data_IF_681236262078
#
_entry.id   IF_681236262078
#
_cell.length_a   1.000
_cell.length_b   1.000
_cell.length_c   1.000
_cell.angle_alpha   90.00
_cell.angle_beta   90.00
_cell.angle_gamma   90.00
#
_symmetry.space_group_name_H-M   'P 1'
#
loop_
_entity.id
_entity.type
_entity.pdbx_description
1 polymer ?
#
# COMPACT_ATOMS: atom_id res chain seq x y z
N UNK A 1 -4.58 11.43 1.69
CA UNK A 1 -5.72 11.35 2.43
C UNK A 1 -5.97 9.93 3.39
N UNK A 2 -6.53 9.93 4.24
CA UNK A 2 -6.43 8.90 5.74
C UNK A 2 -8.57 7.96 5.93
N UNK A 3 -8.94 7.21 5.32
CA UNK A 3 -10.18 6.60 5.51
C UNK A 3 -10.50 6.14 7.06
N UNK A 4 -11.56 6.73 7.83
CA UNK A 4 -12.03 6.08 8.59
C UNK A 4 -13.09 5.12 8.73
N UNK A 5 -13.31 4.33 10.21
CA UNK A 5 -14.33 3.41 9.60
C UNK A 5 -16.10 3.72 9.65
N UNK A 6 -16.05 5.02 9.39
CA UNK A 6 -17.52 5.41 9.11
C UNK A 6 -17.54 5.87 7.95
N UNK A 7 -16.25 5.70 6.86
CA UNK A 7 -16.04 6.08 5.74
C UNK A 7 -15.79 7.65 5.20
N UNK A 8 -15.63 8.11 6.15
CA UNK A 8 -14.98 9.57 6.24
C UNK A 8 -14.02 9.29 5.74
N UNK A 9 -13.04 10.66 4.99
CA UNK A 9 -11.67 11.30 4.41
C UNK A 9 -11.30 12.14 5.51
N UNK A 10 -9.83 12.37 5.95
CA UNK A 10 -9.20 13.13 6.43
C UNK A 10 -8.06 13.66 5.50
N UNK A 11 -8.16 14.74 4.55
CA UNK A 11 -6.98 15.08 3.35
C UNK A 11 -6.19 15.59 4.04
N UNK A 12 -5.28 15.50 3.47
CA UNK A 12 -3.84 16.54 3.38
C UNK A 12 -3.76 17.03 2.37
N UNK A 13 -4.33 16.59 0.69
CA UNK A 13 -4.30 17.53 -0.21
C UNK A 13 -4.68 19.26 -0.01
N UNK A 14 -3.15 19.75 -0.78
CA UNK A 14 -3.63 21.07 -0.76
C UNK A 14 -3.98 21.98 -2.14
N UNK A 15 -4.42 22.72 -2.51
CA UNK A 15 -4.63 23.63 -3.52
C UNK A 15 -3.54 24.08 -4.00
N UNK A 16 -2.75 25.04 -3.17
CA UNK A 16 -1.87 25.59 -3.46
C UNK A 16 -0.36 24.75 -3.93
N UNK A 17 0.03 23.48 -3.40
CA UNK A 17 0.57 22.39 -3.85
C UNK A 17 -0.04 21.85 -4.59
N UNK A 18 -0.59 21.67 -5.31
CA UNK A 18 -1.23 21.09 -6.65
C UNK A 18 -0.82 22.31 -7.56
N UNK A 19 -1.09 23.42 -7.64
CA UNK A 19 -1.29 24.23 -8.36
C UNK A 19 0.48 24.66 -8.70
N UNK A 20 1.23 24.51 -7.66
CA UNK A 20 2.91 24.89 -7.53
C UNK A 20 3.35 23.65 -8.52
N UNK A 21 2.56 22.27 -8.39
CA UNK A 21 3.15 21.28 -9.28
C UNK A 21 2.58 21.34 -10.90
N UNK A 22 1.53 22.16 -11.10
CA UNK A 22 0.37 22.43 -12.38
C UNK A 22 1.82 23.21 -12.94
N UNK A 23 2.75 24.30 -12.70
CA UNK A 23 3.17 24.97 -12.77
C UNK A 23 4.17 24.91 -13.55
N UNK A 24 4.92 23.41 -12.72
CA UNK A 24 5.90 22.55 -13.44
C UNK A 24 5.49 21.82 -14.27
N UNK A 25 4.65 21.59 -15.17
CA UNK A 25 3.77 20.66 -15.98
C UNK A 25 3.57 18.72 -14.92
N UNK A 26 3.39 19.23 -13.55
CA UNK A 26 3.82 17.86 -12.99
C UNK A 26 2.06 17.24 -12.74
N UNK A 27 1.61 16.34 -13.06
CA UNK A 27 0.53 15.44 -12.22
C UNK A 27 0.63 15.67 -10.76
N UNK A 28 -0.53 15.61 -10.13
CA UNK A 28 -0.90 15.08 -8.37
C UNK A 28 -1.40 14.28 -8.90
N UNK A 29 -1.26 12.89 -8.39
CA UNK A 29 -1.93 11.94 -8.08
C UNK A 29 -2.11 11.54 -6.04
N UNK A 30 -3.21 12.04 -5.22
CA UNK A 30 -3.59 11.79 -4.31
C UNK A 30 -3.71 10.50 -3.33
N UNK A 31 -2.97 10.09 -2.76
CA UNK A 31 -2.78 9.02 -1.93
C UNK A 31 -4.05 9.29 -0.97
N UNK A 32 -5.06 7.77 -1.36
CA UNK A 32 -5.89 7.65 -0.16
C UNK A 32 -5.86 6.10 0.51
N UNK A 33 -5.27 6.27 1.99
CA UNK A 33 -5.01 5.06 2.49
C UNK A 33 -5.54 4.45 3.71
N UNK A 34 -5.37 3.24 4.17
CA UNK A 34 -6.37 2.65 5.58
C UNK A 34 -5.48 2.72 6.20
N UNK A 35 -4.12 3.26 6.85
CA UNK A 35 -3.23 3.17 7.97
C UNK A 35 -3.02 4.59 8.26
N UNK A 36 -2.24 4.68 9.59
CA UNK A 36 -2.18 5.72 10.41
C UNK A 36 -2.73 7.15 10.57
N UNK A 37 -4.16 6.65 10.91
CA UNK A 37 -5.29 7.63 10.93
C UNK A 37 -6.26 7.36 11.62
N UNK A 38 -7.48 6.84 11.04
CA UNK A 38 -8.63 7.07 10.95
C UNK A 38 -9.01 5.25 11.38
N UNK A 39 -8.55 4.60 10.50
CA UNK A 39 -8.71 2.56 10.31
C UNK A 39 -7.04 2.28 11.02
N UNK A 40 -7.03 1.51 11.32
CA UNK A 40 -6.03 1.03 12.47
C UNK A 40 -5.87 -0.71 12.46
N UNK A 41 -7.11 -1.42 11.74
CA UNK A 41 -6.51 -3.07 12.18
C UNK A 41 -7.30 -3.55 10.53
N UNK A 42 -8.02 -4.45 10.54
CA UNK A 42 -7.86 -5.39 9.48
C UNK A 42 -9.85 -5.53 9.16
N UNK A 43 -10.13 -5.73 10.78
CA UNK A 43 -11.46 -5.41 11.19
C UNK A 43 -12.13 -4.02 10.56
N UNK A 44 -11.92 -3.20 11.16
CA UNK A 44 -11.77 -1.82 10.99
C UNK A 44 -12.03 -1.61 9.09
N UNK A 45 -10.59 -1.71 8.53
CA UNK A 45 -10.80 -1.98 6.90
C UNK A 45 -12.01 -2.77 6.21
N UNK A 46 -12.33 -3.61 6.97
CA UNK A 46 -13.71 -4.57 6.81
C UNK A 46 -15.37 -4.02 7.10
N UNK A 47 -14.64 -3.46 8.32
CA UNK A 47 -16.46 -2.29 8.54
C UNK A 47 -16.45 -1.24 8.20
N UNK A 48 -15.67 -0.50 6.93
CA UNK A 48 -15.34 0.03 6.18
C UNK A 48 -16.10 -0.32 4.87
N UNK A 49 -15.43 -1.69 4.27
CA UNK A 49 -15.66 -1.57 2.90
C UNK A 49 -16.59 -2.69 2.91
N UNK A 50 -17.29 -3.24 3.82
CA UNK A 50 -17.99 -4.27 3.75
C UNK A 50 -19.78 -3.87 3.46
N UNK A 51 -19.83 -2.76 3.78
CA UNK A 51 -21.06 -2.24 4.07
C UNK A 51 -21.38 -0.96 2.71
N UNK A 52 -22.44 -1.01 1.63
CA UNK A 52 -22.40 -0.13 0.53
C UNK A 52 -22.40 1.11 0.94
N UNK A 53 -22.89 1.41 2.00
CA UNK A 53 -23.45 2.94 2.09
C UNK A 53 -22.28 3.68 2.65
N UNK A 54 -21.53 2.97 3.53
CA UNK A 54 -20.39 3.11 4.05
C UNK A 54 -19.06 3.65 2.18
N UNK A 55 -18.95 2.57 1.65
CA UNK A 55 -17.79 2.49 0.94
C UNK A 55 -18.44 3.63 -0.11
N UNK A 56 -19.60 3.83 -0.49
CA UNK A 56 -20.31 4.96 -1.20
C UNK A 56 -19.87 6.61 -0.61
N UNK A 57 -19.86 6.86 0.51
CA UNK A 57 -19.99 7.62 1.19
C UNK A 57 -18.28 7.94 1.18
N UNK A 58 -17.59 7.24 1.53
CA UNK A 58 -15.84 7.34 1.76
C UNK A 58 -15.04 7.93 -0.46
N UNK A 59 -16.06 7.28 -1.19
CA UNK A 59 -15.59 7.30 -2.82
C UNK A 59 -16.32 8.70 -2.98
N UNK A 60 -17.50 8.93 -2.48
CA UNK A 60 -17.81 10.96 -2.65
C UNK A 60 -17.25 11.63 -2.09
N UNK A 61 -16.58 11.55 -0.78
CA UNK A 61 -16.15 12.63 -0.14
C UNK A 61 -14.40 12.55 -0.75
N UNK A 62 -14.02 11.30 -1.09
CA UNK A 62 -12.60 11.31 -1.86
C UNK A 62 -12.46 12.28 -3.71
N UNK A 63 -14.22 11.66 -4.05
CA UNK A 63 -13.84 12.40 -5.71
C UNK A 63 -14.48 14.20 -5.08
N UNK A 64 -14.95 14.02 -4.43
CA UNK A 64 -15.60 15.54 -3.79
C UNK A 64 -14.07 16.44 -3.64
N UNK A 65 -13.47 15.75 -2.68
CA UNK A 65 -11.69 16.31 -2.42
C UNK A 65 -11.28 16.48 -3.62
N UNK A 66 -10.91 15.67 -4.43
CA UNK A 66 -9.64 15.73 -5.64
C UNK A 66 -10.25 16.45 -6.29
N UNK A 67 -11.76 17.02 -6.52
CA UNK A 67 -11.73 18.16 -7.70
C UNK A 67 -11.82 19.55 -7.00
N UNK A 68 -12.18 19.54 -5.42
CA UNK A 68 -11.63 20.88 -4.27
C UNK A 68 -10.60 20.90 -4.89
N UNK A 69 -9.32 20.11 -5.06
CA UNK A 69 -8.13 20.39 -4.64
C UNK A 69 -7.35 20.36 -6.01
N UNK A 70 -7.94 19.81 -7.03
CA UNK A 70 -7.69 19.94 -8.23
C UNK A 70 -6.54 18.70 -9.18
N UNK A 71 -6.50 17.85 -7.86
CA UNK A 71 -5.57 16.52 -8.09
C UNK A 71 -6.09 15.93 -9.55
N UNK A 72 -4.82 15.34 -10.05
CA UNK A 72 -5.16 14.73 -11.75
C UNK A 72 -5.54 13.37 -11.35
N UNK A 73 -4.93 12.69 -10.25
CA UNK A 73 -5.46 11.27 -9.81
C UNK A 73 -5.88 10.87 -8.29
N UNK A 74 -6.32 9.70 -8.27
CA UNK A 74 -6.30 9.12 -7.36
C UNK A 74 -5.03 7.66 -6.86
N UNK A 75 -4.29 7.48 -6.10
CA UNK A 75 -3.59 6.13 -5.85
C UNK A 75 -3.97 5.89 -4.31
N UNK A 76 -4.67 4.46 -4.50
CA UNK A 76 -5.11 4.18 -3.70
C UNK A 76 -4.39 2.68 -3.25
N UNK A 77 -3.68 3.31 -2.19
CA UNK A 77 -2.89 2.45 -1.08
C UNK A 77 -3.28 1.85 -0.02
N UNK A 78 -4.20 0.87 0.43
CA UNK A 78 -5.21 -0.16 1.60
C UNK A 78 -3.54 -1.06 1.76
N UNK A 79 -3.31 -1.00 2.75
CA UNK A 79 -2.61 -2.23 3.05
C UNK A 79 -2.81 -2.83 4.13
N UNK A 80 -4.28 -3.28 5.51
CA UNK A 80 -4.97 -3.46 5.98
C UNK A 80 -6.27 -4.09 5.55
N UNK A 81 -6.37 -4.77 4.55
CA UNK A 81 -6.99 -6.08 4.25
C UNK A 81 -7.18 -7.75 4.26
N UNK A 82 -7.98 -7.98 5.00
CA UNK A 82 -7.98 -9.34 5.28
C UNK A 82 -8.39 -9.99 3.96
N UNK A 83 -7.96 -11.11 4.09
CA UNK A 83 -8.93 -12.18 3.20
C UNK A 83 -10.19 -12.50 2.81
N UNK A 84 -10.98 -11.97 4.39
CA UNK A 84 -11.78 -12.23 4.14
C UNK A 84 -13.14 -10.42 3.78
N UNK A 85 -12.06 -9.73 3.63
CA UNK A 85 -12.14 -7.94 2.68
C UNK A 85 -11.97 -8.10 1.92
N UNK A 86 -10.81 -9.36 1.17
CA UNK A 86 -10.87 -9.04 -0.30
C UNK A 86 -12.29 -9.10 -1.13
N UNK A 87 -13.08 -9.39 -1.47
CA UNK A 87 -14.29 -9.45 -2.25
C UNK A 87 -14.42 -7.64 -1.81
N UNK A 88 -14.77 -7.90 -0.86
CA UNK A 88 -15.38 -6.13 -0.77
C UNK A 88 -14.55 -5.06 -1.29
N UNK A 89 -13.27 -5.43 -1.32
CA UNK A 89 -12.23 -4.43 -1.33
C UNK A 89 -12.09 -4.12 -2.82
N UNK A 90 -12.15 -5.54 -3.61
CA UNK A 90 -12.62 -5.37 -5.00
C UNK A 90 -13.35 -4.68 -5.78
N UNK A 91 -14.75 -4.99 -5.01
CA UNK A 91 -15.79 -4.12 -5.06
C UNK A 91 -15.90 -2.59 -4.81
N UNK A 92 -14.99 -2.03 -3.58
CA UNK A 92 -14.78 -1.07 -3.83
C UNK A 92 -13.84 -0.52 -4.83
N UNK A 93 -12.42 -0.69 -5.56
CA UNK A 93 -11.57 -0.90 -6.46
C UNK A 93 -12.54 -0.15 -7.92
N UNK A 94 -13.07 -1.32 -7.91
CA UNK A 94 -14.47 -1.15 -9.01
C UNK A 94 -14.70 0.02 -9.13
N UNK A 95 -16.44 0.60 -7.92
CA UNK A 95 -16.84 1.22 -7.40
C UNK A 95 -16.13 2.57 -7.65
N UNK A 96 -14.84 3.03 -7.48
CA UNK A 96 -13.58 4.09 -6.95
C UNK A 96 -13.40 4.62 -8.28
N UNK A 97 -12.96 3.38 -9.35
CA UNK A 97 -12.56 3.61 -10.49
C UNK A 97 -13.51 4.22 -11.76
N UNK A 98 -14.61 3.78 -11.51
CA UNK A 98 -16.09 4.36 -12.32
C UNK A 98 -15.43 5.28 -12.17
N UNK A 99 -16.28 6.43 -10.77
CA UNK A 99 -15.97 7.64 -10.31
C UNK A 99 -14.73 8.21 -10.96
N UNK A 100 -13.87 7.65 -10.70
CA UNK A 100 -12.71 8.32 -11.04
C UNK A 100 -12.84 8.79 -12.88
N UNK A 101 -13.09 7.73 -13.25
CA UNK A 101 -13.30 7.76 -14.71
C UNK A 101 -14.55 8.82 -15.20
N UNK A 102 -15.35 8.83 -14.73
CA UNK A 102 -16.68 9.90 -14.71
C UNK A 102 -15.97 11.48 -14.51
N UNK A 103 -15.18 11.43 -13.84
CA UNK A 103 -14.62 12.82 -13.41
C UNK A 103 -13.44 13.05 -14.07
N UNK A 104 -12.73 12.48 -14.95
CA UNK A 104 -11.69 12.24 -16.06
C UNK A 104 -10.37 12.53 -14.78
N UNK A 105 -10.23 11.61 -13.45
CA UNK A 105 -9.20 11.29 -12.81
C UNK A 105 -8.50 10.16 -12.92
N UNK A 106 -6.64 10.15 -13.10
CA UNK A 106 -6.58 8.87 -13.23
C UNK A 106 -6.44 8.11 -12.06
N UNK A 107 -6.28 6.86 -11.98
CA UNK A 107 -6.95 5.82 -11.25
C UNK A 107 -5.93 4.83 -10.56
N UNK A 108 -4.73 4.76 -9.69
CA UNK A 108 -3.48 3.47 -9.76
C UNK A 108 -3.95 2.77 -8.36
N UNK A 109 -3.56 1.83 -8.02
CA UNK A 109 -3.85 0.95 -6.88
C UNK A 109 -2.40 0.30 -6.87
N UNK A 110 -2.14 0.30 -5.23
CA UNK A 110 -0.71 0.62 -4.86
C UNK A 110 -1.04 -1.50 -4.34
N UNK A 111 0.01 -2.45 -4.23
CA UNK A 111 -0.28 -3.96 -3.87
C UNK A 111 1.50 -3.82 -3.49
N UNK A 112 1.42 -5.19 -2.47
CA UNK A 112 2.32 -5.72 -2.48
C UNK A 112 2.89 -6.97 -3.66
N UNK A 113 4.12 -7.23 -3.64
CA UNK A 113 4.93 -7.89 -4.52
C UNK A 113 3.86 -9.17 -4.09
N UNK A 114 3.30 -9.53 -5.38
CA UNK A 114 2.51 -10.83 -5.71
C UNK A 114 2.98 -12.35 -4.95
N UNK A 115 2.16 -12.56 -3.95
CA UNK A 115 2.52 -13.97 -3.27
C UNK A 115 1.43 -14.45 -2.99
N UNK A 116 1.27 -16.21 -2.28
CA UNK A 116 -0.20 -16.72 -1.67
C UNK A 116 -0.97 -16.33 -1.40
N UNK A 117 0.11 -15.64 -0.24
CA UNK A 117 -0.66 -15.06 1.19
C UNK A 117 -1.45 -13.85 0.78
N UNK A 118 -1.12 -12.97 0.07
CA UNK A 118 -1.73 -11.77 -0.48
C UNK A 118 -2.73 -11.45 -1.52
N UNK A 119 -3.06 -13.11 -2.24
CA UNK A 119 -3.77 -13.43 -2.81
C UNK A 119 -5.15 -12.22 -2.95
N UNK A 120 -5.77 -12.51 -1.94
CA UNK A 120 -7.01 -11.69 -1.71
C UNK A 120 -6.96 -10.41 -2.22
N UNK A 121 -6.08 -9.81 -2.71
CA UNK A 121 -5.82 -8.39 -3.39
C UNK A 121 -6.47 -8.15 -4.48
N UNK A 122 -6.59 -9.83 -5.04
CA UNK A 122 -6.90 -10.30 -6.55
C UNK A 122 -6.55 -9.00 -7.56
N UNK A 123 -4.87 -8.38 -8.11
CA UNK A 123 -4.43 -7.88 -8.89
C UNK A 123 -4.94 -7.85 -10.28
N UNK A 124 -5.52 -9.23 -10.45
CA UNK A 124 -6.18 -9.39 -12.11
C UNK A 124 -7.41 -8.32 -12.11
N UNK A 125 -8.25 -8.08 -11.26
CA UNK A 125 -9.51 -7.64 -10.92
C UNK A 125 -9.27 -6.35 -10.82
N UNK A 126 -7.81 -6.15 -9.93
CA UNK A 126 -7.72 -4.63 -10.35
C UNK A 126 -7.33 -3.92 -11.36
N UNK A 127 -6.10 -4.49 -11.80
CA UNK A 127 -5.92 -4.51 -13.65
C UNK A 127 -6.50 -3.93 -14.60
N UNK A 128 -7.99 -5.04 -14.33
CA UNK A 128 -8.95 -5.05 -15.22
C UNK A 128 -9.36 -3.37 -14.96
N UNK A 129 -9.95 -3.04 -14.08
CA UNK A 129 -10.46 -1.11 -13.66
C UNK A 129 -9.35 -0.16 -13.54
N UNK A 130 -8.60 -0.06 -13.17
CA UNK A 130 -7.33 1.07 -13.12
C UNK A 130 -6.32 1.32 -14.16
N UNK A 131 -6.00 2.15 -13.91
CA UNK A 131 -5.72 2.89 -15.30
C UNK A 131 -3.84 2.43 -15.20
N UNK A 132 -3.51 2.15 -13.92
CA UNK A 132 -1.94 1.48 -13.15
C UNK A 132 -2.63 0.96 -11.83
N UNK A 133 -1.19 -0.30 -11.93
CA UNK A 133 -1.37 -0.76 -10.85
C UNK A 133 0.26 -0.73 -10.49
N UNK A 134 0.71 -0.41 -9.16
CA UNK A 134 1.88 0.13 -8.62
C UNK A 134 2.37 -1.37 -7.94
N UNK A 135 3.53 -1.84 -7.97
CA UNK A 135 3.97 -2.88 -6.99
C UNK A 135 5.09 -2.35 -6.25
N UNK A 136 4.56 -2.42 -4.98
CA UNK A 136 5.77 -1.73 -4.20
C UNK A 136 6.93 -2.49 -3.65
N UNK A 137 7.97 -2.69 -4.79
CA UNK A 137 8.73 -3.55 -4.76
C UNK A 137 10.09 -3.84 -3.44
N UNK A 138 9.32 -3.51 -2.23
CA UNK A 138 9.98 -3.05 -1.33
C UNK A 138 9.88 -4.12 0.16
N UNK A 139 10.79 -3.48 1.00
CA UNK A 139 9.84 -4.23 2.22
C UNK A 139 10.47 -5.90 1.98
N UNK A 140 11.57 -6.38 1.42
CA UNK A 140 11.88 -7.31 1.52
C UNK A 140 12.41 -8.15 2.27
N UNK A 141 12.94 -6.78 4.05
CA UNK A 141 13.38 -7.15 5.22
C UNK A 141 12.59 -6.17 6.07
N UNK A 142 11.97 -5.92 7.05
CA UNK A 142 11.32 -5.29 7.68
C UNK A 142 11.62 -5.54 9.52
N UNK A 143 11.09 -4.43 9.87
CA UNK A 143 11.84 -4.55 11.12
C UNK A 143 10.99 -5.86 11.80
N UNK A 144 10.31 -6.66 11.61
CA UNK A 144 10.00 -8.07 11.98
C UNK A 144 10.98 -9.36 11.58
N UNK A 145 11.47 -8.67 10.89
CA UNK A 145 12.52 -9.47 9.92
C UNK A 145 13.40 -10.51 11.09
N UNK A 146 13.72 -12.02 10.69
CA UNK A 146 14.47 -12.78 11.87
C UNK A 146 15.79 -12.51 11.20
N UNK A 147 16.42 -12.06 9.92
CA UNK A 147 17.73 -11.92 9.87
C UNK A 147 17.84 -10.30 9.45
N UNK A 148 19.02 -9.64 9.15
CA UNK A 148 19.34 -8.79 8.86
C UNK A 148 19.50 -8.71 7.08
N UNK A 149 19.03 -7.92 6.42
CA UNK A 149 18.96 -8.21 4.61
C UNK A 149 18.00 -6.50 3.98
N UNK A 150 18.54 -6.80 2.91
CA UNK A 150 17.71 -5.76 2.19
C UNK A 150 16.66 -5.29 1.81
N UNK A 151 16.24 -4.11 1.93
CA UNK A 151 14.84 -3.27 1.94
C UNK A 151 14.75 -3.79 0.42
N UNK A 152 15.27 -4.06 -0.41
CA UNK A 152 14.55 -4.43 -1.72
C UNK A 152 15.96 -4.71 -2.62
N UNK A 153 16.45 -6.67 -2.53
CA UNK A 153 17.11 -6.76 -3.85
C UNK A 153 16.47 -7.10 -5.27
N UNK A 154 17.69 -7.06 -5.89
CA UNK A 154 16.94 -7.21 -7.48
C UNK A 154 16.83 -8.41 -7.73
N UNK A 155 17.10 -9.45 -7.17
CA UNK A 155 16.47 -10.76 -7.11
C UNK A 155 14.73 -10.61 -6.81
N UNK A 156 14.49 -9.90 -5.67
CA UNK A 156 12.85 -9.82 -5.24
C UNK A 156 12.40 -9.00 -6.00
N UNK A 157 12.36 -7.33 -6.42
CA UNK A 157 12.06 -6.74 -7.43
C UNK A 157 11.58 -7.67 -8.75
N UNK A 158 12.88 -8.35 -9.18
CA UNK A 158 12.36 -8.98 -10.66
C UNK A 158 11.62 -10.15 -10.60
N UNK A 159 11.35 -10.89 -9.58
CA UNK A 159 10.46 -11.76 -9.16
C UNK A 159 9.32 -11.03 -9.19
N UNK A 160 9.03 -10.43 -8.24
CA UNK A 160 7.51 -9.51 -8.00
C UNK A 160 7.08 -8.94 -9.24
N UNK A 161 7.98 -8.10 -9.86
CA UNK A 161 7.32 -7.79 -11.45
C UNK A 161 7.10 -9.04 -12.08
N UNK A 162 7.94 -9.80 -12.56
CA UNK A 162 7.60 -11.11 -13.29
C UNK A 162 6.09 -12.12 -12.99
N UNK A 163 6.21 -12.17 -11.38
CA UNK A 163 4.83 -12.19 -11.26
C UNK A 163 3.28 -11.79 -11.47
N UNK A 164 3.98 -10.48 -10.96
CA UNK A 164 2.85 -9.39 -11.65
C UNK A 164 2.34 -9.59 -12.77
N UNK A 165 3.41 -9.47 -13.70
CA UNK A 165 3.27 -9.40 -15.12
C UNK A 165 2.43 -10.57 -16.15
N UNK A 166 2.13 -11.69 -14.71
CA UNK A 166 0.78 -12.66 -15.43
C UNK A 166 0.06 -11.79 -15.25
N UNK A 167 -0.82 -10.98 -14.58
CA UNK A 167 -1.86 -10.84 -14.26
C UNK A 167 -2.50 -9.42 -14.83
N UNK A 168 -0.79 -8.54 -14.80
CA UNK A 168 -1.09 -7.00 -15.27
C UNK A 168 -0.63 -6.73 -16.10
N UNK A 169 -1.14 -6.18 -17.60
CA UNK A 169 -0.70 -6.07 -18.49
C UNK A 169 0.81 -4.80 -18.45
N UNK A 170 1.97 -4.75 -19.41
CA UNK A 170 2.89 -3.99 -18.75
C UNK A 170 2.90 -2.53 -19.52
N UNK A 171 2.35 -2.15 -20.08
CA UNK A 171 1.83 -0.69 -20.18
C UNK A 171 1.43 0.20 -19.05
N UNK A 172 0.26 -0.92 -18.08
CA UNK A 172 -0.33 -0.55 -16.79
C UNK A 172 0.59 -0.77 -15.43
N UNK A 173 1.42 -1.48 -15.61
CA UNK A 173 2.21 -2.25 -14.36
C UNK A 173 3.56 -0.72 -14.29
N UNK A 174 3.11 -0.29 -12.96
CA UNK A 174 4.77 0.67 -12.56
C UNK A 174 5.23 -0.23 -11.31
N UNK A 175 6.52 -0.45 -11.75
CA UNK A 175 7.23 -0.92 -10.74
C UNK A 175 8.12 0.23 -9.17
N UNK A 176 7.41 0.11 -8.03
CA UNK A 176 8.34 0.98 -6.80
C UNK A 176 9.33 0.25 -6.69
N UNK A 177 9.89 1.20 -6.76
CA UNK A 177 11.21 1.36 -5.81
C UNK A 177 11.51 1.72 -4.40
N UNK A 178 12.87 1.86 -3.88
CA UNK A 178 12.94 2.60 -2.55
C UNK A 178 13.76 3.27 -2.04
N UNK A 179 13.35 4.60 -1.83
CA UNK A 179 14.29 5.72 -1.34
C UNK A 179 14.49 5.58 -0.12
N UNK A 180 14.66 4.70 0.72
CA UNK A 180 15.21 4.60 1.60
C UNK A 180 15.90 3.00 1.74
N UNK A 181 16.71 2.78 3.02
CA UNK A 181 17.31 1.62 3.50
C UNK A 181 16.71 1.59 4.71
N UNK A 182 17.75 0.19 5.63
CA UNK A 182 17.47 0.15 7.11
C UNK A 182 18.85 -0.50 7.67
N UNK A 183 19.01 0.51 8.79
CA UNK A 183 20.30 0.01 9.79
C UNK A 183 19.54 -1.19 10.41
N UNK A 184 20.41 -1.84 10.35
CA UNK A 184 20.48 -3.32 11.38
C UNK A 184 21.21 -3.42 12.27
N UNK A 185 20.55 -3.59 13.53
CA UNK A 185 21.56 -4.00 15.08
C UNK A 185 21.14 -5.57 15.44
N UNK A 186 22.74 -6.06 14.95
CA UNK A 186 22.25 -8.21 15.21
C UNK A 186 23.49 -8.06 16.37
N UNK A 187 22.97 -9.05 17.42
CA UNK A 187 23.54 -9.83 18.36
C UNK A 187 23.85 -11.12 18.67
N UNK A 188 24.20 -12.13 18.96
CA UNK A 188 23.48 -13.31 19.04
C UNK A 188 22.22 -13.52 20.20
N UNK A 189 21.66 -14.83 20.20
CA UNK A 189 20.66 -14.65 21.07
C UNK A 189 21.53 -15.29 22.90
N UNK A 190 21.00 -14.65 24.15
CA UNK A 190 21.25 -15.39 24.92
C UNK A 190 20.54 -16.72 25.37
N UNK A 191 20.97 -17.55 25.92
CA UNK A 191 19.91 -18.70 26.01
C UNK A 191 18.35 -18.76 26.50
N UNK A 192 18.01 -17.66 27.36
CA UNK A 192 16.72 -17.27 27.90
C UNK A 192 15.74 -16.80 26.81
N UNK A 193 16.51 -15.99 25.46
CA UNK A 193 15.96 -15.96 24.26
C UNK A 193 15.82 -16.98 23.46
N UNK A 194 16.83 -18.17 23.28
CA UNK A 194 16.54 -19.26 22.46
C UNK A 194 15.69 -19.97 23.52
N UNK A 195 15.26 -20.11 24.75
CA UNK A 195 14.37 -20.83 25.00
C UNK A 195 12.70 -20.11 25.19
N UNK A 196 12.87 -18.37 25.21
CA UNK A 196 11.44 -17.95 24.38
C UNK A 196 11.14 -18.26 23.13
N UNK A 197 11.85 -18.70 21.96
CA UNK A 197 11.87 -18.75 20.98
C UNK A 197 11.22 -20.12 20.68
N UNK A 198 11.67 -21.10 21.42
CA UNK A 198 11.09 -22.37 21.57
C UNK A 198 9.77 -22.70 20.81
N UNK A 199 9.53 -23.44 19.70
CA UNK A 199 8.19 -23.65 18.92
C UNK A 199 7.81 -22.33 18.05
N UNK A 200 8.67 -21.71 17.96
CA UNK A 200 8.15 -20.37 16.83
C UNK A 200 8.85 -20.62 15.59
N UNK A 201 9.08 -19.71 14.79
CA UNK A 201 9.61 -19.50 13.47
C UNK A 201 11.15 -19.17 13.81
N UNK A 202 10.97 -17.92 15.10
CA UNK A 202 12.66 -17.58 15.55
C UNK A 202 13.33 -18.09 16.20
N UNK A 203 13.12 -19.92 16.78
CA UNK A 203 13.99 -20.60 16.76
C UNK A 203 15.26 -20.63 16.03
N UNK A 204 14.86 -20.99 14.50
CA UNK A 204 15.44 -21.02 13.66
C UNK A 204 17.07 -20.00 13.24
N UNK A 205 16.94 -18.93 14.19
CA UNK A 205 18.14 -17.66 13.80
C UNK A 205 18.49 -17.88 14.93
N UNK A 206 19.92 -17.84 15.37
CA UNK A 206 20.74 -17.68 16.01
C UNK A 206 21.24 -16.22 16.74
N UNK A 207 20.58 -15.09 15.69
CA UNK A 207 20.45 -13.98 16.00
C UNK A 207 19.45 -13.40 16.59
N UNK A 208 20.03 -12.24 17.57
CA UNK A 208 18.73 -11.33 17.70
C UNK A 208 18.80 -9.45 16.65
N UNK A 209 18.10 -9.40 15.90
CA UNK A 209 18.02 -8.52 15.28
C UNK A 209 16.67 -7.33 15.41
N UNK A 210 17.13 -6.07 15.51
CA UNK A 210 16.73 -4.78 15.50
C UNK A 210 17.23 -3.92 14.03
N UNK A 211 15.91 -3.35 13.68
CA UNK A 211 16.36 -2.49 12.42
C UNK A 211 15.65 -0.79 12.80
N UNK A 212 16.33 0.02 11.89
CA UNK A 212 14.99 1.45 11.79
C UNK A 212 15.02 1.88 10.40
N UNK A 213 14.16 2.37 9.76
CA UNK A 213 14.25 2.73 8.56
C UNK A 213 14.90 4.20 8.73
N UNK A 214 15.61 4.75 7.25
CA UNK A 214 16.22 5.85 7.11
C UNK A 214 15.84 6.17 5.60
N UNK A 215 15.27 7.27 5.50
CA UNK A 215 14.94 7.86 4.59
C UNK A 215 16.05 8.78 3.82
N UNK A 216 16.11 9.90 2.70
CA UNK A 216 17.19 10.21 2.13
C UNK A 216 16.96 11.52 3.27
N UNK A 217 16.09 12.12 4.07
CA UNK A 217 16.36 12.96 4.80
C UNK A 217 17.25 13.16 5.82
N UNK A 218 17.35 11.59 6.64
CA UNK A 218 18.24 11.39 7.53
C UNK A 218 19.58 10.83 7.38
N UNK A 219 19.77 11.65 6.10
CA UNK A 219 21.76 11.09 5.49
C UNK A 219 22.62 12.08 5.97
#
# INVERSE_FOLDING_TARGET
SLADTEGNITSLADADYVNYAHQSNLEVWAVLRDFHGGINSYEETYQVLSYTSKRAKLINQVISKALETDVDGINLDFELVSDECGPHYVQFVRELSVKCRQNGLVFSVDNYVPQPYNAHYDIEEQAAVADYVVVMGYDEHTEGSYEAGSVASIGYLKNGISEALKSVPADKLIAGVPFYTRLWFERPKTDEEFAADEGTEAENYPNKVKSSAYGMDDA
#
